data_IF_995102424265
#
_entry.id   IF_995102424265
#
_cell.length_a   1.000
_cell.length_b   1.000
_cell.length_c   1.000
_cell.angle_alpha   90.00
_cell.angle_beta   90.00
_cell.angle_gamma   90.00
#
_symmetry.space_group_name_H-M   'P 1'
#
loop_
_entity.id
_entity.type
_entity.pdbx_description
1 polymer ?
#
# COMPACT_ATOMS: atom_id res chain seq x y z
N UNK A 1 -19.63 -0.37 19.15
CA UNK A 1 -20.56 -0.53 18.37
C UNK A 1 -20.09 -0.77 17.26
N UNK A 2 -20.13 -1.36 16.20
CA UNK A 2 -19.07 -2.03 15.55
C UNK A 2 -18.22 -1.90 14.86
N UNK A 3 -16.93 -1.94 14.87
CA UNK A 3 -15.93 -1.50 13.74
C UNK A 3 -16.27 -2.25 12.52
N UNK A 4 -16.16 -0.92 11.85
CA UNK A 4 -15.99 -1.48 10.24
C UNK A 4 -14.43 -2.40 9.96
N UNK A 5 -14.71 -3.60 10.39
CA UNK A 5 -13.35 -4.92 9.37
C UNK A 5 -13.69 -4.75 8.35
N UNK A 6 -12.71 -4.30 7.60
CA UNK A 6 -12.95 -4.12 6.03
C UNK A 6 -12.91 -5.09 5.37
N UNK A 7 -13.81 -5.95 5.46
CA UNK A 7 -14.13 -7.55 4.99
C UNK A 7 -14.50 -6.92 2.95
N UNK A 8 -13.39 -6.98 2.41
CA UNK A 8 -13.60 -6.56 1.26
C UNK A 8 -11.91 -6.70 0.76
N UNK A 9 -12.21 -7.64 -0.40
CA UNK A 9 -10.71 -8.01 -0.87
C UNK A 9 -10.61 -6.48 -1.74
N UNK A 10 -9.97 -5.76 -1.97
CA UNK A 10 -9.49 -4.27 -2.75
C UNK A 10 -7.49 -4.88 -3.09
N UNK A 11 -8.16 -4.66 -5.19
CA UNK A 11 -6.92 -5.05 -5.70
C UNK A 11 -5.99 -3.45 -5.39
N UNK A 12 -5.00 -4.13 -5.24
CA UNK A 12 -4.06 -3.03 -4.98
C UNK A 12 -2.84 -3.32 -6.33
N UNK A 13 -3.06 -2.54 -7.48
CA UNK A 13 -1.84 -2.85 -8.17
C UNK A 13 -1.05 -2.24 -7.95
N UNK A 14 0.70 -2.96 -8.35
CA UNK A 14 1.77 -2.09 -8.36
C UNK A 14 2.24 -1.30 -9.30
N UNK A 15 2.07 -0.43 -8.98
CA UNK A 15 2.46 0.69 -10.25
C UNK A 15 4.05 1.26 -10.33
N UNK A 16 4.98 1.58 -9.37
CA UNK A 16 6.00 2.04 -9.32
C UNK A 16 7.16 1.30 -7.55
N UNK A 17 7.79 1.21 -7.99
CA UNK A 17 9.56 1.13 -6.80
C UNK A 17 10.27 2.03 -6.87
N UNK A 18 10.59 2.40 -5.80
CA UNK A 18 11.65 4.06 -5.96
C UNK A 18 12.65 3.21 -4.72
N UNK A 19 13.56 3.45 -5.22
CA UNK A 19 14.66 3.67 -3.98
C UNK A 19 14.58 4.52 -3.19
N UNK A 20 14.97 4.48 -2.16
CA UNK A 20 15.05 5.60 -0.72
C UNK A 20 16.86 5.66 -0.45
N UNK A 21 17.07 6.54 -1.11
CA UNK A 21 18.49 6.88 -1.62
C UNK A 21 19.13 7.25 -0.03
N UNK A 22 18.47 7.33 0.78
CA UNK A 22 19.42 7.72 2.40
C UNK A 22 18.67 6.98 3.46
N UNK A 23 17.97 5.93 2.64
CA UNK A 23 17.57 4.93 4.04
C UNK A 23 18.35 4.30 4.86
N UNK A 24 18.25 4.32 6.01
CA UNK A 24 19.01 4.17 7.66
C UNK A 24 19.51 2.49 7.39
N UNK A 25 18.53 1.33 6.92
CA UNK A 25 18.64 0.07 6.89
C UNK A 25 19.77 -0.09 6.09
N UNK A 26 20.71 -1.04 6.58
CA UNK A 26 21.49 -1.35 5.85
C UNK A 26 21.43 -2.96 4.61
N UNK A 27 21.47 -2.39 3.25
CA UNK A 27 21.26 -3.13 1.97
C UNK A 27 20.41 -1.91 1.57
N UNK A 28 19.97 -0.46 1.66
CA UNK A 28 18.95 0.59 1.18
C UNK A 28 17.37 -0.04 1.70
N UNK A 29 16.46 1.17 1.37
CA UNK A 29 15.43 1.18 1.83
C UNK A 29 14.37 1.45 0.48
N UNK A 30 13.31 1.16 -0.20
CA UNK A 30 12.46 1.24 -1.34
C UNK A 30 11.02 1.90 -0.82
N UNK A 31 10.23 2.55 -1.45
CA UNK A 31 8.93 2.71 -1.74
C UNK A 31 8.39 2.05 -2.75
N UNK A 32 6.96 1.13 -2.51
CA UNK A 32 6.33 0.90 -2.99
C UNK A 32 5.30 1.74 -3.56
N UNK A 33 4.61 2.17 -4.80
CA UNK A 33 3.49 2.87 -5.40
C UNK A 33 2.47 1.79 -5.66
N UNK A 34 1.53 2.16 -4.95
CA UNK A 34 -0.10 1.17 -5.56
C UNK A 34 -1.19 1.85 -5.85
N UNK A 35 -1.99 1.43 -7.04
CA UNK A 35 -3.11 2.32 -7.63
C UNK A 35 -4.27 1.33 -6.90
N UNK A 36 -4.79 1.80 -6.13
CA UNK A 36 -6.46 1.08 -6.08
C UNK A 36 -7.42 1.82 -6.69
N UNK A 37 -8.75 0.86 -6.11
CA UNK A 37 -9.83 1.69 -7.05
C UNK A 37 -10.33 2.74 -6.25
N UNK A 38 -11.38 3.44 -7.38
CA UNK A 38 -11.95 4.96 -6.96
C UNK A 38 -13.04 5.09 -5.70
N UNK A 39 -13.33 3.99 -5.59
CA UNK A 39 -14.69 4.06 -4.77
C UNK A 39 -14.10 3.88 -3.41
N UNK A 40 -13.40 2.53 -3.81
CA UNK A 40 -12.88 2.27 -1.65
C UNK A 40 -11.52 3.35 -1.28
N UNK A 41 -11.60 3.87 -0.49
CA UNK A 41 -11.00 4.35 0.40
C UNK A 41 -10.46 3.68 1.48
N UNK A 42 -9.14 2.88 1.10
CA UNK A 42 -8.16 2.77 2.21
C UNK A 42 -7.59 3.42 3.40
N UNK A 43 -7.91 3.30 3.85
CA UNK A 43 -7.46 4.33 5.77
C UNK A 43 -5.65 3.68 5.32
N UNK A 44 -4.90 4.65 6.19
CA UNK A 44 -3.56 4.38 6.64
C UNK A 44 -3.89 3.12 7.35
N UNK A 45 -3.36 2.04 7.37
CA UNK A 45 -3.40 0.89 8.59
C UNK A 45 -2.41 0.22 7.98
N UNK A 46 -2.08 -1.12 8.29
CA UNK A 46 -1.64 -2.46 8.09
C UNK A 46 -2.92 -3.34 7.47
N UNK A 47 -2.33 -3.81 6.04
CA UNK A 47 -3.10 -4.58 5.54
C UNK A 47 -2.39 -6.01 5.19
N UNK A 48 -3.47 -6.88 5.17
CA UNK A 48 -2.93 -8.40 4.68
C UNK A 48 -2.42 -8.60 3.13
N UNK A 49 -1.70 -8.14 2.81
CA UNK A 49 -1.54 -8.56 0.92
C UNK A 49 -1.26 -9.98 0.68
N UNK A 50 -2.16 -10.75 -0.31
CA UNK A 50 -2.04 -12.01 -0.56
C UNK A 50 -1.62 -11.94 -1.96
N UNK A 51 -0.36 -12.63 -2.26
CA UNK A 51 -0.07 -12.45 -3.99
C UNK A 51 0.57 -13.91 -3.83
N UNK A 52 1.14 -14.20 -5.34
CA UNK A 52 2.22 -15.45 -5.47
C UNK A 52 3.13 -15.80 -4.98
N UNK A 53 4.13 -14.44 -4.17
CA UNK A 53 5.39 -14.41 -3.02
C UNK A 53 4.49 -14.95 -1.37
N UNK A 54 3.36 -14.89 -1.99
CA UNK A 54 3.04 -15.43 -0.15
C UNK A 54 1.96 -14.22 0.15
N UNK A 55 1.72 -13.97 2.16
CA UNK A 55 1.20 -13.37 2.21
C UNK A 55 1.90 -12.18 3.30
N UNK A 56 1.76 -11.28 3.15
CA UNK A 56 2.66 -10.10 3.60
C UNK A 56 2.14 -9.12 4.27
N UNK A 57 1.97 -8.65 5.68
CA UNK A 57 1.53 -7.62 6.53
C UNK A 57 2.29 -6.48 5.94
N UNK A 58 1.63 -5.57 5.30
CA UNK A 58 1.94 -4.51 4.48
C UNK A 58 1.44 -2.83 5.01
N UNK A 59 2.02 -1.90 6.01
CA UNK A 59 1.61 -0.87 6.36
C UNK A 59 1.46 0.01 5.02
N UNK A 60 0.65 0.60 4.73
CA UNK A 60 -0.75 1.12 3.45
C UNK A 60 -0.82 2.62 4.02
N UNK A 61 -0.22 3.50 3.35
CA UNK A 61 -0.51 5.11 3.87
C UNK A 61 -1.19 5.21 2.42
N UNK A 62 -2.61 6.52 2.62
CA UNK A 62 -3.11 7.13 1.11
C UNK A 62 -2.22 8.24 1.02
N UNK A 63 -1.73 8.40 -0.30
CA UNK A 63 -0.65 9.93 -0.63
C UNK A 63 -1.64 10.69 -1.81
N UNK A 64 -2.65 9.95 -2.72
CA UNK A 64 -3.50 10.88 -3.38
C UNK A 64 -4.52 10.19 -3.96
N UNK A 65 -5.42 10.90 -4.45
CA UNK A 65 -6.86 10.39 -5.11
C UNK A 65 -6.71 11.58 -6.66
N UNK A 66 -6.99 10.49 -7.65
CA UNK A 66 -7.64 11.31 -8.53
C UNK A 66 -8.62 10.99 -9.73
N UNK A 67 -8.81 11.22 -10.54
CA UNK A 67 -10.01 10.51 -11.66
C UNK A 67 -10.18 9.33 -11.93
N UNK A 68 -9.01 8.76 -11.85
CA UNK A 68 -8.36 7.13 -12.35
C UNK A 68 -8.54 6.16 -10.63
N UNK A 69 -7.84 6.79 -9.82
CA UNK A 69 -8.20 5.72 -8.59
C UNK A 69 -7.50 6.79 -7.82
N UNK A 70 -7.32 5.72 -6.63
CA UNK A 70 -6.15 6.18 -5.08
C UNK A 70 -4.75 5.59 -5.52
N UNK A 71 -4.48 6.43 -4.82
CA UNK A 71 -2.68 6.19 -4.76
C UNK A 71 -2.47 6.03 -3.29
N UNK A 72 -1.22 4.70 -3.15
CA UNK A 72 -0.85 4.41 -1.99
C UNK A 72 0.49 4.28 -1.93
N UNK A 73 0.87 4.27 -0.36
CA UNK A 73 2.20 4.32 -0.68
C UNK A 73 2.74 3.15 0.58
N UNK A 74 3.72 2.36 -0.15
CA UNK A 74 4.43 1.36 1.10
C UNK A 74 5.74 1.69 1.64
N UNK A 75 6.24 2.06 2.77
CA UNK A 75 7.73 2.13 2.84
C UNK A 75 8.66 1.44 3.73
N UNK A 76 9.56 0.80 2.59
CA UNK A 76 10.44 -0.35 3.53
C UNK A 76 11.97 0.53 3.57
N UNK A 77 12.17 0.52 5.38
CA UNK A 77 13.48 1.55 5.33
C UNK A 77 14.24 1.08 6.30
#
# INVERSE_FOLDING_TARGET
APGFYGEGLSLLELGAVKPIAASPRPGGGFSLLFKGPRDIALPQATYLFTGESGSHEIFIVPVAADATGRLYEAVFN
#
